data_IF_946022108438
#
_entry.id   IF_946022108438
#
_cell.length_a   1.000
_cell.length_b   1.000
_cell.length_c   1.000
_cell.angle_alpha   90.00
_cell.angle_beta   90.00
_cell.angle_gamma   90.00
#
_symmetry.space_group_name_H-M   'P 1'
#
loop_
_entity.id
_entity.type
_entity.pdbx_description
1 polymer ?
#
# COMPACT_ATOMS: atom_id res chain seq x y z
N UNK A 1 5.50 23.47 15.70
CA UNK A 1 6.27 22.33 15.53
C UNK A 1 5.83 21.51 16.99
N UNK A 2 5.18 20.53 17.25
CA UNK A 2 4.79 19.79 18.49
C UNK A 2 5.66 18.18 18.73
N UNK A 3 5.94 18.23 19.90
CA UNK A 3 6.53 16.51 19.90
C UNK A 3 5.55 16.20 21.00
N UNK A 4 5.51 14.81 20.66
CA UNK A 4 4.14 14.00 21.03
C UNK A 4 5.53 12.83 21.88
N UNK A 5 5.55 12.18 23.18
CA UNK A 5 6.10 10.82 23.57
C UNK A 5 5.01 9.83 23.72
N UNK A 6 4.79 8.77 23.06
CA UNK A 6 4.16 7.61 23.24
C UNK A 6 4.51 6.01 23.44
N UNK A 7 5.43 6.48 23.96
CA UNK A 7 6.44 5.06 24.30
C UNK A 7 5.82 4.51 25.73
N UNK A 8 5.14 4.78 26.31
CA UNK A 8 3.97 4.36 27.67
C UNK A 8 3.27 3.50 26.93
N UNK A 9 2.79 3.53 25.54
CA UNK A 9 1.94 3.03 24.60
C UNK A 9 2.42 1.98 24.20
N UNK A 10 3.63 1.51 24.21
CA UNK A 10 4.39 0.24 23.43
C UNK A 10 3.75 0.44 21.97
N UNK A 11 3.03 -1.45 21.78
CA UNK A 11 2.21 -1.30 20.59
C UNK A 11 0.91 -0.78 19.58
N UNK A 12 0.41 -0.18 21.59
CA UNK A 12 -1.15 0.83 21.03
C UNK A 12 -0.92 2.02 20.64
N UNK A 13 -0.06 2.58 20.31
CA UNK A 13 0.28 4.02 19.90
C UNK A 13 -0.64 4.63 19.01
N UNK A 14 -1.16 3.82 17.81
CA UNK A 14 -1.53 4.43 17.10
C UNK A 14 -2.75 4.90 16.70
N UNK A 15 -4.05 5.02 17.31
CA UNK A 15 -5.37 5.74 18.09
C UNK A 15 -5.04 7.02 18.46
N UNK A 16 -3.77 7.36 19.20
CA UNK A 16 -3.72 8.33 20.03
C UNK A 16 -2.22 9.14 18.89
N UNK A 17 -1.43 8.90 18.06
CA UNK A 17 -0.91 9.09 17.16
C UNK A 17 -2.26 9.75 16.55
N UNK A 18 -3.36 9.41 15.76
CA UNK A 18 -4.59 9.84 15.18
C UNK A 18 -4.94 11.18 15.74
N UNK A 19 -5.42 10.73 16.90
CA UNK A 19 -6.09 12.05 17.82
C UNK A 19 -5.38 13.27 17.84
N UNK A 20 -3.80 12.55 18.03
CA UNK A 20 -3.10 14.19 18.39
C UNK A 20 -3.09 14.62 16.79
N UNK A 21 -3.16 13.92 15.88
CA UNK A 21 -3.02 14.86 14.72
C UNK A 21 -3.81 15.32 13.95
N UNK A 22 -5.06 14.82 14.74
CA UNK A 22 -6.58 15.64 14.19
C UNK A 22 -6.77 16.60 15.38
N UNK A 23 -6.42 16.56 16.59
CA UNK A 23 -6.85 17.91 17.45
C UNK A 23 -5.37 18.81 18.50
N UNK A 24 -4.58 17.92 18.12
CA UNK A 24 -3.42 18.53 18.89
C UNK A 24 -2.35 19.67 17.81
N UNK A 25 -2.64 19.47 16.71
CA UNK A 25 -1.58 19.90 15.76
C UNK A 25 -2.05 20.39 14.48
N UNK A 26 -2.28 21.70 14.58
CA UNK A 26 -2.67 22.90 13.58
C UNK A 26 -2.05 22.95 11.82
N UNK A 27 -3.62 22.93 11.37
CA UNK A 27 -2.97 22.66 9.40
C UNK A 27 -1.72 23.26 9.20
N UNK A 28 -0.87 22.58 8.52
CA UNK A 28 0.78 22.81 7.94
C UNK A 28 1.87 22.84 8.87
N UNK A 29 1.64 22.34 10.50
CA UNK A 29 2.11 22.15 11.46
C UNK A 29 2.34 20.81 11.32
N UNK A 30 3.91 20.92 11.76
CA UNK A 30 4.32 19.16 11.91
C UNK A 30 4.69 18.72 13.78
N UNK A 31 3.94 17.89 13.47
CA UNK A 31 4.23 16.78 14.66
C UNK A 31 5.08 15.79 14.60
N UNK A 32 6.19 15.61 15.75
CA UNK A 32 6.88 14.69 16.12
C UNK A 32 6.74 13.75 16.97
N UNK A 33 6.21 12.37 16.75
CA UNK A 33 5.76 11.58 17.24
C UNK A 33 6.89 10.62 17.65
N UNK A 34 7.19 10.27 19.64
CA UNK A 34 8.10 9.01 19.79
C UNK A 34 7.31 7.37 19.80
N UNK A 35 7.75 6.69 19.68
CA UNK A 35 7.21 5.80 20.41
C UNK A 35 8.47 4.37 20.64
N UNK A 36 8.11 3.52 21.15
CA UNK A 36 9.09 2.19 21.67
C UNK A 36 8.64 1.48 20.51
N UNK A 37 9.42 0.59 19.71
CA UNK A 37 9.42 -0.43 18.66
C UNK A 37 10.07 -1.59 18.87
N UNK A 38 9.70 -2.81 19.00
CA UNK A 38 10.01 -3.94 19.36
C UNK A 38 10.45 -4.88 18.29
N UNK A 39 9.49 -4.37 17.27
CA UNK A 39 9.71 -5.58 16.38
C UNK A 39 9.16 -4.27 14.79
N UNK A 40 9.83 -4.56 13.75
CA UNK A 40 9.53 -3.48 12.74
C UNK A 40 8.23 -3.09 11.89
N UNK A 41 7.52 -4.17 12.40
CA UNK A 41 6.34 -4.35 11.45
C UNK A 41 5.37 -3.15 12.02
N UNK A 42 5.61 -2.83 13.41
CA UNK A 42 4.83 -0.87 13.50
C UNK A 42 5.38 -0.41 12.98
N UNK A 43 6.25 0.33 12.14
CA UNK A 43 6.86 1.06 11.60
C UNK A 43 6.30 1.33 10.52
N UNK A 44 5.96 -0.07 9.30
CA UNK A 44 4.99 -0.12 8.23
C UNK A 44 3.93 0.57 8.19
N UNK A 45 2.66 -0.20 9.42
CA UNK A 45 1.60 0.44 10.12
C UNK A 45 1.84 1.29 9.96
N UNK A 46 2.36 1.89 11.05
CA UNK A 46 2.30 3.52 11.24
C UNK A 46 2.77 4.59 9.78
N UNK A 47 3.50 4.09 9.02
CA UNK A 47 3.57 5.16 7.49
C UNK A 47 2.24 4.84 6.89
N UNK A 48 1.40 3.52 7.01
CA UNK A 48 0.22 3.22 6.33
C UNK A 48 -0.68 3.89 6.71
N UNK A 49 -0.95 3.98 7.90
CA UNK A 49 -2.29 4.90 8.83
C UNK A 49 -2.04 6.24 8.42
N UNK A 50 -0.64 6.48 8.32
CA UNK A 50 -0.36 8.09 8.02
C UNK A 50 -0.88 8.38 6.64
N UNK A 51 -0.42 7.60 5.79
CA UNK A 51 -1.46 7.62 4.18
C UNK A 51 -2.37 7.64 3.97
N UNK A 52 -3.18 6.69 4.60
CA UNK A 52 -4.70 6.19 4.72
C UNK A 52 -5.49 7.18 5.44
N UNK A 53 -4.75 8.29 6.64
CA UNK A 53 -5.05 9.04 6.91
C UNK A 53 -4.84 10.31 6.03
N UNK A 54 -4.16 10.86 5.28
CA UNK A 54 -3.79 11.31 3.73
C UNK A 54 -3.34 12.84 4.28
N UNK A 55 -2.42 12.39 5.57
CA UNK A 55 -1.25 13.26 6.12
C UNK A 55 -0.14 12.72 5.52
N UNK A 56 0.83 13.88 5.55
CA UNK A 56 2.33 14.01 4.83
C UNK A 56 3.33 13.23 6.01
N UNK A 57 3.53 12.27 5.86
CA UNK A 57 5.12 11.60 6.02
C UNK A 57 6.02 12.02 6.02
N UNK A 58 6.14 13.23 6.65
CA UNK A 58 7.89 13.35 6.11
C UNK A 58 9.08 13.45 6.59
N UNK A 59 9.29 12.02 7.73
CA UNK A 59 10.50 11.68 8.35
C UNK A 59 10.23 10.38 8.81
N UNK A 60 11.22 9.22 9.15
CA UNK A 60 10.73 8.20 9.66
C UNK A 60 11.89 7.29 10.40
N UNK A 61 12.76 8.23 11.53
CA UNK A 61 13.85 8.15 12.07
C UNK A 61 13.83 7.18 13.19
N UNK A 62 14.56 6.26 13.01
CA UNK A 62 15.29 5.50 14.36
C UNK A 62 16.53 6.21 15.34
N UNK A 63 16.45 6.61 16.31
CA UNK A 63 17.21 7.08 17.36
C UNK A 63 18.13 5.94 17.91
N UNK A 64 17.44 5.25 18.72
CA UNK A 64 17.98 3.90 19.30
C UNK A 64 17.44 2.41 19.17
N UNK A 65 18.14 1.84 19.75
CA UNK A 65 17.76 0.35 19.55
C UNK A 65 16.62 0.24 18.86
N UNK A 66 15.69 0.47 19.98
CA UNK A 66 14.05 0.56 20.97
C UNK A 66 13.09 1.96 20.56
N UNK A 67 13.71 2.96 20.57
CA UNK A 67 13.03 3.99 20.06
C UNK A 67 12.91 4.16 18.35
N UNK A 68 11.60 5.21 18.32
CA UNK A 68 11.43 5.07 16.78
C UNK A 68 10.96 6.52 16.94
N UNK A 69 10.89 7.55 16.16
CA UNK A 69 10.67 8.62 15.56
C UNK A 69 9.98 9.07 14.14
N UNK A 70 8.60 9.32 14.35
CA UNK A 70 7.78 9.80 13.24
C UNK A 70 7.37 11.10 13.26
N UNK A 71 7.88 11.96 11.52
CA UNK A 71 7.28 13.21 11.25
C UNK A 71 6.62 13.37 10.71
N UNK A 72 5.12 14.19 10.83
CA UNK A 72 4.16 14.07 10.13
C UNK A 72 3.72 15.78 10.49
N UNK A 73 3.61 15.74 8.87
CA UNK A 73 2.63 17.24 8.54
C UNK A 73 1.25 17.07 8.03
N UNK A 74 0.49 17.86 9.30
CA UNK A 74 -0.73 18.47 8.92
C UNK A 74 -1.24 18.84 7.45
N UNK A 75 -2.13 18.15 6.80
CA UNK A 75 -2.71 18.41 5.48
C UNK A 75 -4.02 18.93 5.96
N UNK A 76 -4.26 20.17 4.83
CA UNK A 76 -5.63 20.29 5.33
C UNK A 76 -6.83 19.21 4.77
N UNK A 77 -8.02 19.46 5.30
CA UNK A 77 -9.37 18.65 5.19
C UNK A 77 -9.09 18.19 3.78
N UNK A 78 -9.88 19.69 2.96
CA UNK A 78 -9.74 19.56 1.51
C UNK A 78 -8.81 19.16 0.16
N UNK A 79 -7.21 19.28 0.82
CA UNK A 79 -6.38 18.45 0.07
C UNK A 79 -6.31 16.62 0.62
N UNK A 80 -7.11 16.56 2.36
CA UNK A 80 -7.12 15.07 2.07
C UNK A 80 -8.10 14.14 1.56
N UNK A 81 -9.31 15.12 0.90
CA UNK A 81 -10.33 14.87 0.22
C UNK A 81 -10.05 14.60 -1.34
N UNK A 82 -9.29 15.91 -1.90
CA UNK A 82 -8.40 15.65 -3.20
C UNK A 82 -7.95 14.03 -3.02
N UNK A 83 -6.80 13.98 -2.04
CA UNK A 83 -6.19 12.54 -2.13
C UNK A 83 -6.79 11.36 -1.97
N UNK A 84 -7.79 11.13 -1.25
CA UNK A 84 -8.74 10.00 -1.13
C UNK A 84 -9.79 9.71 -2.18
N UNK A 85 -9.96 10.77 -2.81
CA UNK A 85 -10.76 10.96 -4.12
C UNK A 85 -9.43 10.53 -5.50
N UNK A 86 -8.18 10.82 -5.23
CA UNK A 86 -7.10 10.77 -6.27
C UNK A 86 -7.12 8.95 -5.93
N UNK A 87 -6.82 8.52 -4.79
CA UNK A 87 -6.60 7.31 -4.17
C UNK A 87 -7.40 6.24 -4.63
N UNK A 88 -8.97 6.44 -4.36
CA UNK A 88 -10.27 5.59 -5.12
C UNK A 88 -10.00 5.65 -6.23
N UNK A 89 -9.43 6.35 -7.17
CA UNK A 89 -9.96 6.36 -8.85
C UNK A 89 -8.64 5.42 -9.00
N UNK A 90 -7.37 5.76 -8.45
CA UNK A 90 -6.24 4.95 -8.43
C UNK A 90 -6.35 3.32 -8.24
N UNK A 91 -7.45 2.76 -7.14
CA UNK A 91 -7.48 1.97 -6.88
C UNK A 91 -8.06 1.29 -7.59
N UNK A 92 -9.50 2.00 -8.35
CA UNK A 92 -10.46 1.50 -9.36
C UNK A 92 -9.70 0.85 -11.02
N UNK A 93 -8.40 1.75 -11.11
CA UNK A 93 -7.94 1.99 -12.29
C UNK A 93 -6.84 0.74 -12.17
N UNK A 94 -6.50 0.55 -11.43
CA UNK A 94 -5.10 -0.52 -10.42
C UNK A 94 -5.96 -1.93 -10.66
N UNK A 95 -7.40 -2.22 -10.16
CA UNK A 95 -8.05 -3.28 -10.05
C UNK A 95 -8.69 -3.57 -11.55
N UNK A 96 -9.38 -2.47 -12.36
CA UNK A 96 -9.24 -3.04 -13.65
C UNK A 96 -7.78 -3.00 -14.75
N UNK A 97 -6.88 -2.51 -14.55
CA UNK A 97 -6.03 -3.12 -14.80
C UNK A 97 -5.20 -4.63 -15.07
N UNK A 98 -5.32 -5.08 -13.48
CA UNK A 98 -5.34 -5.94 -13.10
C UNK A 98 -6.06 -6.88 -14.00
N UNK A 99 -7.43 -6.86 -13.90
CA UNK A 99 -8.75 -8.03 -14.33
C UNK A 99 -8.28 -7.85 -15.61
N UNK A 100 -7.68 -6.84 -16.15
CA UNK A 100 -7.89 -6.52 -17.79
C UNK A 100 -6.50 -7.91 -17.87
N UNK A 101 -5.12 -7.37 -17.43
CA UNK A 101 -4.27 -8.14 -17.76
C UNK A 101 -4.23 -10.05 -17.46
N UNK A 102 -5.19 -10.07 -16.16
CA UNK A 102 -5.68 -11.41 -16.31
C UNK A 102 -6.17 -11.82 -17.14
N UNK A 103 -7.32 -11.07 -17.88
CA UNK A 103 -8.27 -11.71 -18.85
C UNK A 103 -7.21 -12.35 -20.56
N UNK A 104 -6.34 -11.14 -20.72
CA UNK A 104 -5.30 -11.23 -21.68
C UNK A 104 -4.10 -12.35 -21.17
N UNK A 105 -3.75 -12.68 -20.41
CA UNK A 105 -3.24 -14.14 -19.93
C UNK A 105 -4.13 -15.40 -19.71
N UNK A 106 -5.11 -15.06 -19.80
CA UNK A 106 -6.25 -16.49 -19.88
C UNK A 106 -6.63 -16.48 -21.63
N UNK A 107 -6.80 -15.85 -22.42
CA UNK A 107 -6.64 -15.68 -23.76
C UNK A 107 -5.75 -16.11 -24.70
N UNK A 108 -4.14 -15.84 -23.91
CA UNK A 108 -3.14 -16.25 -24.36
C UNK A 108 -2.64 -17.66 -24.02
N UNK A 109 -3.45 -17.67 -23.09
CA UNK A 109 -3.00 -19.46 -22.70
C UNK A 109 -4.20 -20.64 -23.67
N UNK A 110 -4.89 -20.24 -23.71
CA UNK A 110 -6.61 -20.80 -24.31
C UNK A 110 -6.08 -20.49 -25.80
N UNK A 111 -5.25 -19.61 -26.11
CA UNK A 111 -4.83 -19.62 -27.69
C UNK A 111 -3.72 -20.65 -28.02
N UNK A 112 -2.70 -20.39 -26.97
CA UNK A 112 -1.44 -21.99 -27.43
C UNK A 112 -1.63 -23.28 -26.96
N UNK A 113 -2.65 -23.10 -26.00
CA UNK A 113 -3.50 -24.85 -25.78
C UNK A 113 -4.14 -25.45 -27.33
N UNK A 114 -5.24 -24.16 -27.98
CA UNK A 114 -5.50 -24.58 -29.07
C UNK A 114 -4.12 -24.76 -30.46
N UNK A 115 -3.45 -23.80 -30.54
CA UNK A 115 -2.54 -24.16 -31.46
C UNK A 115 -1.58 -25.19 -30.91
N UNK A 116 -1.11 -25.96 -29.90
CA UNK A 116 -0.99 -27.54 -29.41
C UNK A 116 -1.10 -28.16 -29.87
N UNK A 117 -2.98 -28.61 -29.22
CA UNK A 117 -3.77 -29.30 -29.67
C UNK A 117 -4.14 -29.50 -31.28
N UNK A 118 -4.05 -28.45 -32.01
CA UNK A 118 -3.82 -28.42 -33.72
C UNK A 118 -3.05 -29.14 -33.81
N UNK A 119 -1.41 -28.58 -33.41
CA UNK A 119 -0.15 -29.39 -33.66
C UNK A 119 -0.32 -30.95 -33.36
N UNK A 120 -1.03 -31.56 -31.89
CA UNK A 120 -0.73 -32.40 -32.03
C UNK A 120 -2.02 -33.72 -33.12
N UNK A 121 -2.88 -33.24 -33.38
CA UNK A 121 -3.60 -33.52 -34.05
C UNK A 121 -3.20 -34.09 -35.98
N UNK A 122 -2.87 -32.57 -35.85
CA UNK A 122 -1.92 -32.98 -37.29
C UNK A 122 -0.91 -34.10 -37.51
N UNK A 123 -0.06 -34.15 -36.34
CA UNK A 123 1.26 -34.95 -36.33
C UNK A 123 -0.02 -36.61 -36.07
N UNK A 124 -0.81 -36.40 -35.44
CA UNK A 124 -1.42 -37.71 -35.42
C UNK A 124 -1.72 -38.53 -36.42
N UNK A 125 -2.60 -37.70 -37.11
CA UNK A 125 -3.13 -37.64 -38.84
C UNK A 125 -2.00 -38.29 -39.34
N UNK A 126 -0.77 -37.13 -39.82
CA UNK A 126 0.31 -38.18 -40.71
C UNK A 126 1.10 -39.70 -40.12
N UNK A 127 1.08 -39.69 -38.95
CA UNK A 127 1.75 -40.67 -38.42
C UNK A 127 0.71 -42.24 -38.97
N UNK A 128 -0.51 -41.84 -38.57
CA UNK A 128 -1.96 -42.90 -39.26
C UNK A 128 -1.97 -42.89 -40.53
N UNK A 129 -1.38 -42.44 -41.44
CA UNK A 129 -1.19 -42.48 -42.69
C UNK A 129 0.14 -43.12 -43.47
N UNK A 130 1.00 -43.00 -42.38
CA UNK A 130 2.15 -43.89 -42.85
C UNK A 130 2.78 -45.59 -42.53
N UNK A 131 1.57 -46.03 -41.76
CA UNK A 131 0.69 -47.27 -41.61
C UNK A 131 0.24 -47.93 -42.41
#
# INVERSE_FOLDING_TARGET
MKRYDLRHLHDDFYDRMLELIDKGIQVGEVGIFMFEVGDFSSIQKSADVIKESGHDLMNSLKFNEVDWTVVVKKVSEETRKERAEALAVAKKEAEEKAAQAAKIAAEKEAEKAKKLAEKEALKAAEEAKAE
#
